data_IF_813867905246
#
_entry.id   IF_813867905246
#
_cell.length_a   1.000
_cell.length_b   1.000
_cell.length_c   1.000
_cell.angle_alpha   90.00
_cell.angle_beta   90.00
_cell.angle_gamma   90.00
#
_symmetry.space_group_name_H-M   'P 1'
#
loop_
_entity.id
_entity.type
_entity.pdbx_description
1 polymer ?
#
# COMPACT_ATOMS: atom_id res chain seq x y z
N UNK A 1 -23.36 -5.85 6.77
CA UNK A 1 -23.49 -4.90 5.31
C UNK A 1 -24.07 -4.29 5.49
N UNK A 2 -23.73 -2.61 5.17
CA UNK A 2 -24.86 -1.52 5.03
C UNK A 2 -23.70 -0.86 3.58
N UNK A 3 -24.88 -0.55 3.22
CA UNK A 3 -24.52 -0.48 1.26
C UNK A 3 -23.80 1.30 1.93
N UNK A 4 -22.95 1.10 1.17
CA UNK A 4 -22.34 2.14 1.18
C UNK A 4 -23.47 3.56 0.06
N UNK A 5 -23.51 4.16 0.73
CA UNK A 5 -24.54 5.34 0.14
C UNK A 5 -23.53 6.11 -0.72
N UNK A 6 -24.20 5.85 -2.18
CA UNK A 6 -23.65 6.69 -3.05
C UNK A 6 -23.75 8.52 -3.12
N UNK A 7 -24.23 8.29 -2.53
CA UNK A 7 -24.47 10.48 -2.51
C UNK A 7 -24.04 10.77 -1.45
N UNK A 8 -23.68 9.63 -0.30
CA UNK A 8 -22.49 10.80 0.66
C UNK A 8 -21.24 10.38 0.18
N UNK A 9 -20.81 9.35 -0.90
CA UNK A 9 -19.38 9.50 -1.27
C UNK A 9 -19.56 10.66 -2.37
N UNK A 10 -20.76 10.76 -3.08
CA UNK A 10 -20.48 11.99 -4.19
C UNK A 10 -20.58 13.54 -3.52
N UNK A 11 -21.54 13.50 -2.55
CA UNK A 11 -21.06 14.97 -2.00
C UNK A 11 -20.19 15.38 -1.00
N UNK A 12 -19.10 14.11 -0.29
CA UNK A 12 -17.44 14.53 -0.08
C UNK A 12 -17.00 14.32 -1.15
N UNK A 13 -16.67 13.79 -1.92
CA UNK A 13 -15.66 13.94 -3.39
C UNK A 13 -16.06 15.40 -3.97
N UNK A 14 -17.16 15.85 -3.72
CA UNK A 14 -17.83 17.36 -4.34
C UNK A 14 -16.84 18.73 -3.63
N UNK A 15 -17.20 18.32 -1.84
CA UNK A 15 -17.02 19.05 -1.15
C UNK A 15 -15.60 19.27 -0.72
N UNK A 16 -14.82 18.08 -1.10
CA UNK A 16 -13.40 18.46 -1.74
C UNK A 16 -12.49 18.89 -2.63
N UNK A 17 -13.79 18.85 -3.88
CA UNK A 17 -12.74 19.44 -4.74
C UNK A 17 -12.29 18.31 -5.86
N UNK A 18 -12.82 16.79 -5.88
CA UNK A 18 -12.15 15.37 -6.37
C UNK A 18 -13.51 15.39 -6.95
N UNK A 19 -14.03 16.08 -7.93
CA UNK A 19 -14.79 16.00 -8.92
C UNK A 19 -14.16 15.69 -10.47
N UNK A 20 -14.27 14.60 -11.07
CA UNK A 20 -14.49 14.32 -12.14
C UNK A 20 -13.36 13.17 -12.70
N UNK A 21 -13.31 12.36 -11.28
CA UNK A 21 -12.80 10.95 -11.34
C UNK A 21 -13.63 9.87 -11.79
N UNK A 22 -14.60 9.39 -12.64
CA UNK A 22 -15.47 8.57 -12.44
C UNK A 22 -14.85 7.21 -12.19
N UNK A 23 -13.12 6.76 -11.93
CA UNK A 23 -12.97 6.06 -11.85
C UNK A 23 -12.81 5.47 -10.50
N UNK A 24 -12.91 6.31 -9.50
CA UNK A 24 -13.09 6.10 -8.24
C UNK A 24 -14.71 5.99 -7.68
N UNK A 25 -15.41 6.22 -8.55
CA UNK A 25 -17.27 5.80 -8.11
C UNK A 25 -17.08 4.31 -8.63
N UNK A 26 -16.72 4.01 -9.32
CA UNK A 26 -16.78 2.65 -10.33
C UNK A 26 -15.72 1.52 -9.81
N UNK A 27 -14.77 2.17 -8.51
CA UNK A 27 -13.76 0.74 -7.75
C UNK A 27 -14.92 1.08 -6.84
N UNK A 28 -15.04 2.17 -5.87
CA UNK A 28 -15.90 1.96 -4.58
C UNK A 28 -17.27 1.21 -4.93
N UNK A 29 -18.08 0.79 -6.50
CA UNK A 29 -18.93 0.42 -6.24
C UNK A 29 -18.79 -0.90 -6.44
N UNK A 30 -17.36 -1.49 -7.38
CA UNK A 30 -17.49 -2.63 -7.74
C UNK A 30 -16.30 -3.27 -6.43
N UNK A 31 -15.72 -2.81 -5.97
CA UNK A 31 -15.35 -3.07 -4.00
C UNK A 31 -16.31 -3.13 -3.01
N UNK A 32 -17.88 -2.82 -3.23
CA UNK A 32 -19.10 -3.43 -2.29
C UNK A 32 -19.80 -4.51 -3.17
N UNK A 33 -19.50 -4.93 -4.69
CA UNK A 33 -20.15 -6.10 -4.94
C UNK A 33 -19.17 -7.23 -4.69
N UNK A 34 -19.97 -7.99 -4.05
CA UNK A 34 -19.36 -9.37 -3.45
C UNK A 34 -19.63 -9.91 -5.28
N UNK A 35 -19.19 -10.76 -6.07
CA UNK A 35 -18.92 -11.39 -6.92
C UNK A 35 -18.64 -10.68 -8.21
N UNK A 36 -17.70 -10.03 -8.88
CA UNK A 36 -17.48 -10.67 -10.28
C UNK A 36 -15.71 -10.20 -10.42
N UNK A 37 -15.54 -11.13 -11.49
CA UNK A 37 -13.86 -10.77 -12.06
C UNK A 37 -13.00 -9.89 -13.31
N UNK A 38 -14.37 -8.80 -13.50
CA UNK A 38 -13.93 -7.65 -14.30
C UNK A 38 -13.52 -6.51 -14.04
N UNK A 39 -12.61 -6.25 -13.84
CA UNK A 39 -11.61 -4.89 -13.19
C UNK A 39 -10.79 -4.35 -14.13
N UNK A 40 -10.57 -4.83 -15.71
CA UNK A 40 -9.22 -4.41 -16.21
C UNK A 40 -9.73 -3.97 -17.56
N UNK A 41 -10.07 -2.66 -17.88
CA UNK A 41 -10.45 -1.61 -18.90
C UNK A 41 -10.38 -0.23 -18.85
N UNK A 42 -9.47 0.08 -18.14
CA UNK A 42 -9.64 1.82 -17.76
C UNK A 42 -8.27 2.08 -18.65
N UNK A 43 -8.42 3.13 -19.48
CA UNK A 43 -7.63 3.51 -20.69
C UNK A 43 -6.98 4.42 -20.05
N UNK A 44 -5.54 4.27 -20.16
CA UNK A 44 -4.31 4.77 -19.45
C UNK A 44 -4.20 6.27 -19.94
N UNK A 45 -4.97 6.68 -20.97
CA UNK A 45 -4.81 8.21 -21.47
C UNK A 45 -5.34 9.32 -20.29
N UNK A 46 -6.51 9.58 -19.59
CA UNK A 46 -7.38 10.23 -18.50
C UNK A 46 -7.06 10.30 -17.35
N UNK A 47 -5.68 10.30 -17.03
CA UNK A 47 -5.67 10.31 -15.41
C UNK A 47 -4.31 11.19 -14.87
N UNK A 48 -3.69 12.02 -16.26
CA UNK A 48 -2.70 12.76 -15.82
C UNK A 48 -3.15 14.56 -15.67
N UNK A 49 -3.89 14.47 -14.88
CA UNK A 49 -3.80 16.41 -14.41
C UNK A 49 -2.76 16.94 -13.28
N UNK A 50 -1.50 17.08 -13.78
CA UNK A 50 -0.50 18.04 -12.87
C UNK A 50 -1.42 19.32 -11.66
N UNK A 51 -1.01 19.24 -10.42
CA UNK A 51 -1.35 19.73 -9.35
C UNK A 51 -0.73 21.22 -9.86
N UNK A 52 -1.88 21.59 -10.30
CA UNK A 52 -1.90 23.30 -10.35
C UNK A 52 -1.71 24.16 -9.21
N UNK A 53 -1.32 25.27 -9.48
CA UNK A 53 -1.47 26.53 -8.40
C UNK A 53 -2.41 26.92 -8.14
N UNK A 54 -3.61 26.14 -8.07
CA UNK A 54 -4.87 26.54 -7.55
C UNK A 54 -5.10 25.77 -6.01
N UNK A 55 -4.78 25.01 -5.87
CA UNK A 55 -4.99 23.73 -4.99
C UNK A 55 -4.35 24.16 -3.22
N UNK A 56 -4.12 25.64 -3.39
CA UNK A 56 -3.04 25.98 -1.91
C UNK A 56 -3.62 25.45 -0.62
N UNK A 57 -5.13 25.12 -0.50
CA UNK A 57 -5.64 24.53 0.59
C UNK A 57 -5.35 23.37 0.96
N UNK A 58 -5.26 22.29 0.25
CA UNK A 58 -5.04 20.80 -0.13
C UNK A 58 -3.85 20.27 0.44
N UNK A 59 -2.91 21.56 -0.17
CA UNK A 59 -1.25 21.10 0.43
C UNK A 59 -0.97 21.94 1.68
N UNK A 60 -2.11 21.56 2.40
CA UNK A 60 -1.82 22.48 3.69
C UNK A 60 -0.98 21.88 4.83
N UNK A 61 -0.72 23.04 5.48
CA UNK A 61 0.55 23.09 6.52
C UNK A 61 1.49 21.90 6.42
N UNK A 62 2.78 22.18 7.51
CA UNK A 62 3.36 20.74 7.49
C UNK A 62 2.99 19.79 8.71
N UNK A 63 2.11 19.28 7.88
CA UNK A 63 1.75 17.93 9.03
C UNK A 63 2.73 17.13 9.53
N UNK A 64 2.84 17.16 10.38
CA UNK A 64 4.48 16.14 11.50
C UNK A 64 3.78 15.31 11.94
N UNK A 65 2.71 14.71 11.57
CA UNK A 65 1.84 13.98 12.25
C UNK A 65 2.90 11.99 12.01
N UNK A 66 2.56 11.51 12.94
CA UNK A 66 2.94 9.98 12.36
C UNK A 66 2.60 9.15 11.38
N UNK A 67 1.52 9.60 11.56
CA UNK A 67 0.56 8.95 10.10
C UNK A 67 1.03 9.30 8.94
N UNK A 68 0.85 10.81 8.72
CA UNK A 68 1.99 11.11 7.40
C UNK A 68 3.10 10.70 7.33
N UNK A 69 3.81 10.43 8.16
CA UNK A 69 5.20 9.90 8.10
C UNK A 69 5.43 8.75 7.25
N UNK A 70 4.23 7.62 8.13
CA UNK A 70 4.40 5.92 7.44
C UNK A 70 3.52 6.36 5.89
N UNK A 71 2.97 7.29 5.92
CA UNK A 71 2.28 7.18 4.62
C UNK A 71 3.47 7.77 3.74
N UNK A 72 4.02 8.69 3.38
CA UNK A 72 5.41 8.93 2.77
C UNK A 72 6.34 8.18 2.35
N UNK A 73 6.50 7.46 3.86
CA UNK A 73 7.37 6.32 3.59
C UNK A 73 7.29 5.53 2.81
N UNK A 74 5.84 5.24 2.70
CA UNK A 74 5.17 3.67 1.86
C UNK A 74 5.81 4.32 0.39
N UNK A 75 5.30 5.17 0.10
CA UNK A 75 5.16 5.80 -0.75
C UNK A 75 6.62 6.04 -1.66
N UNK A 76 7.79 5.95 -0.85
CA UNK A 76 9.11 5.80 -1.13
C UNK A 76 9.87 4.10 -1.48
N UNK A 77 8.80 3.56 -0.72
CA UNK A 77 8.79 2.24 -0.81
C UNK A 77 7.89 1.86 -2.33
N UNK A 78 7.45 2.55 -3.22
CA UNK A 78 6.72 2.00 -4.08
C UNK A 78 7.42 2.36 -5.18
N UNK A 79 8.17 3.78 -4.93
CA UNK A 79 9.43 4.02 -5.97
C UNK A 79 10.52 3.32 -6.10
N UNK A 80 10.31 2.44 -7.02
CA UNK A 80 11.55 1.07 -7.09
C UNK A 80 12.79 1.60 -7.54
N UNK A 81 12.52 2.82 -8.69
CA UNK A 81 13.94 3.25 -8.99
C UNK A 81 14.54 4.44 -8.85
N UNK A 82 13.64 5.00 -7.53
CA UNK A 82 13.99 6.46 -7.13
C UNK A 82 13.94 7.75 -7.73
N UNK A 83 13.36 7.85 -8.70
CA UNK A 83 12.63 8.71 -9.60
C UNK A 83 11.70 9.80 -9.45
N UNK A 84 11.04 9.60 -8.18
CA UNK A 84 10.16 10.45 -7.24
C UNK A 84 8.41 10.23 -8.15
N UNK A 85 8.47 9.41 -8.91
CA UNK A 85 7.03 9.06 -9.39
C UNK A 85 6.96 7.13 -9.17
N UNK A 86 5.67 7.13 -9.24
CA UNK A 86 5.42 5.57 -8.87
C UNK A 86 4.91 5.87 -10.17
N UNK A 87 5.13 4.63 -11.19
CA UNK A 87 4.99 4.13 -12.39
C UNK A 87 5.08 2.96 -12.61
N UNK A 88 4.82 3.00 -14.45
CA UNK A 88 4.78 1.30 -14.69
C UNK A 88 6.31 0.99 -14.33
N UNK A 89 7.29 1.89 -14.62
CA UNK A 89 8.86 0.91 -14.73
C UNK A 89 9.12 0.48 -13.15
N UNK A 90 8.55 1.21 -11.94
CA UNK A 90 8.54 0.48 -11.18
C UNK A 90 8.02 -0.66 -10.85
N UNK A 91 6.95 -1.19 -11.28
CA UNK A 91 6.73 -2.09 -11.50
C UNK A 91 7.28 -3.48 -12.73
N UNK A 92 7.59 -3.07 -13.45
CA UNK A 92 8.51 -4.04 -14.29
C UNK A 92 9.48 -4.47 -13.24
N UNK A 93 10.47 -2.80 -13.02
CA UNK A 93 11.50 -3.04 -11.89
C UNK A 93 11.31 -4.24 -10.85
N UNK A 94 9.91 -4.29 -9.98
CA UNK A 94 9.75 -4.66 -8.73
C UNK A 94 9.65 -6.18 -9.16
N UNK A 95 9.38 -7.01 -10.64
CA UNK A 95 9.17 -7.86 -11.09
C UNK A 95 10.10 -8.56 -11.41
N UNK A 96 11.35 -8.36 -12.33
CA UNK A 96 12.46 -8.27 -12.29
C UNK A 96 13.37 -8.68 -11.42
N UNK A 97 13.21 -7.69 -10.12
CA UNK A 97 14.07 -8.26 -8.92
C UNK A 97 13.26 -9.55 -8.23
N UNK A 98 11.96 -9.56 -7.91
CA UNK A 98 11.87 -10.58 -7.38
C UNK A 98 11.78 -11.72 -7.86
N UNK A 99 11.92 -12.06 -9.30
CA UNK A 99 11.74 -13.38 -10.27
C UNK A 99 13.50 -13.74 -9.88
N UNK A 100 14.23 -12.55 -9.87
CA UNK A 100 15.48 -12.57 -9.81
C UNK A 100 16.32 -13.41 -8.34
N UNK A 101 15.54 -13.05 -7.31
CA UNK A 101 15.46 -13.28 -5.85
C UNK A 101 15.25 -14.86 -5.56
N UNK A 102 14.08 -14.59 -6.27
CA UNK A 102 13.70 -16.78 -6.45
C UNK A 102 14.96 -17.41 -7.35
N UNK A 103 14.91 -17.05 -8.06
CA UNK A 103 15.90 -17.74 -9.42
C UNK A 103 17.26 -18.36 -8.19
N UNK A 104 17.64 -17.13 -7.34
CA UNK A 104 18.78 -16.89 -6.69
C UNK A 104 18.53 -18.50 -5.68
N UNK A 105 17.25 -18.45 -5.21
CA UNK A 105 17.34 -19.33 -4.23
C UNK A 105 16.82 -20.51 -4.71
N UNK A 106 17.13 -20.79 -6.12
CA UNK A 106 16.51 -22.33 -6.89
C UNK A 106 15.23 -22.40 -7.27
N UNK A 107 14.35 -21.77 -7.56
CA UNK A 107 12.84 -21.35 -7.66
C UNK A 107 13.10 -20.62 -8.90
N UNK A 108 12.97 -21.69 -10.39
CA UNK A 108 12.76 -21.14 -11.73
C UNK A 108 11.36 -20.53 -11.75
N UNK A 109 11.92 -19.05 -12.18
CA UNK A 109 10.71 -18.90 -12.70
C UNK A 109 10.15 -18.10 -14.17
N UNK A 110 9.35 -19.15 -14.95
CA UNK A 110 9.27 -18.74 -16.54
C UNK A 110 8.61 -17.91 -16.75
N UNK A 111 8.72 -17.06 -17.94
CA UNK A 111 8.30 -15.87 -18.46
C UNK A 111 6.56 -15.27 -18.04
N UNK A 112 5.86 -16.23 -18.13
CA UNK A 112 4.57 -16.79 -18.08
C UNK A 112 4.34 -16.63 -16.44
N UNK A 113 4.92 -16.84 -15.87
CA UNK A 113 4.98 -16.55 -13.95
C UNK A 113 5.59 -15.09 -13.81
N UNK A 114 6.29 -14.38 -14.87
CA UNK A 114 6.72 -12.63 -14.86
C UNK A 114 5.53 -12.90 -15.00
N UNK A 115 5.26 -12.32 -16.01
CA UNK A 115 3.31 -11.98 -16.42
C UNK A 115 2.10 -11.93 -15.91
N UNK A 116 2.48 -13.39 -15.19
CA UNK A 116 1.31 -13.23 -13.87
C UNK A 116 1.50 -12.61 -12.58
N UNK A 117 2.75 -12.21 -12.19
CA UNK A 117 3.10 -11.64 -11.59
C UNK A 117 3.03 -10.45 -11.41
N UNK A 118 3.81 -9.91 -12.89
CA UNK A 118 3.38 -8.34 -13.81
C UNK A 118 2.00 -7.69 -13.08
N UNK A 119 0.99 -8.85 -13.56
CA UNK A 119 -0.48 -8.15 -14.05
C UNK A 119 -0.97 -8.11 -12.21
N UNK A 120 -0.34 -9.46 -11.82
CA UNK A 120 -0.80 -9.15 -9.98
C UNK A 120 -0.44 -7.82 -9.17
N UNK A 121 1.27 -7.56 -9.24
CA UNK A 121 1.34 -6.19 -8.90
C UNK A 121 1.12 -4.49 -9.25
N UNK A 122 0.62 -4.88 -10.78
CA UNK A 122 -0.14 -3.87 -11.49
C UNK A 122 -1.43 -3.67 -10.94
N UNK A 123 -2.43 -4.92 -10.53
CA UNK A 123 -3.75 -4.77 -9.75
C UNK A 123 -3.49 -3.77 -8.30
N UNK A 124 -2.22 -4.29 -8.15
CA UNK A 124 -2.00 -3.43 -6.24
C UNK A 124 -1.87 -1.85 -6.98
N UNK A 125 -1.04 -1.45 -8.10
CA UNK A 125 -0.61 -0.13 -8.27
C UNK A 125 -1.86 0.53 -9.19
N UNK A 126 -2.86 -0.65 -9.70
CA UNK A 126 -3.86 0.28 -10.56
C UNK A 126 -5.19 0.96 -9.58
N UNK A 127 -5.29 -0.11 -8.09
CA UNK A 127 -6.14 0.20 -6.84
C UNK A 127 -5.17 1.62 -6.23
N UNK A 128 -3.84 1.96 -6.12
CA UNK A 128 -3.38 3.27 -6.08
C UNK A 128 -3.84 4.44 -6.91
N UNK A 129 -3.18 3.95 -8.37
CA UNK A 129 -3.95 4.96 -9.49
C UNK A 129 -5.33 5.53 -9.66
N UNK A 130 -5.92 4.42 -9.84
CA UNK A 130 -7.41 4.62 -9.32
C UNK A 130 -7.99 5.69 -8.11
N UNK A 131 -7.35 5.66 -7.37
CA UNK A 131 -7.51 7.08 -6.16
C UNK A 131 -6.79 8.31 -6.54
N UNK A 132 -6.12 8.53 -7.70
CA UNK A 132 -5.41 9.44 -8.08
C UNK A 132 -3.74 10.05 -6.98
N UNK A 133 -3.67 8.55 -6.83
CA UNK A 133 -2.20 8.32 -5.97
C UNK A 133 -1.15 8.25 -6.87
N UNK A 134 -1.43 7.64 -8.07
CA UNK A 134 -0.31 7.55 -8.97
C UNK A 134 0.30 8.99 -9.91
N UNK A 135 1.41 9.02 -9.85
CA UNK A 135 1.92 10.68 -10.37
C UNK A 135 1.75 11.78 -9.63
N UNK A 136 1.54 11.44 -8.07
CA UNK A 136 1.43 12.68 -7.27
C UNK A 136 2.95 12.14 -6.64
N UNK A 137 3.20 13.42 -6.45
CA UNK A 137 4.34 13.57 -5.04
C UNK A 137 4.12 12.48 -4.02
N UNK A 138 4.89 12.18 -3.37
CA UNK A 138 5.13 12.05 -1.63
C UNK A 138 4.11 12.06 -0.91
N UNK A 139 4.19 14.03 -0.76
CA UNK A 139 3.53 14.44 -0.07
C UNK A 139 2.05 14.74 -0.52
N UNK A 140 1.86 14.54 -1.03
CA UNK A 140 0.40 14.34 -1.97
C UNK A 140 -0.33 13.28 -1.33
N UNK A 141 0.26 11.77 -2.41
CA UNK A 141 -0.21 10.96 -1.64
C UNK A 141 -0.54 10.92 -0.10
N UNK A 142 0.56 11.21 0.19
CA UNK A 142 -0.01 11.29 2.19
C UNK A 142 -1.35 11.91 2.63
N UNK A 143 -0.95 13.27 2.32
CA UNK A 143 -2.12 13.63 2.40
C UNK A 143 -3.75 13.45 2.19
N UNK A 144 -3.67 13.02 0.80
CA UNK A 144 -4.95 12.33 0.15
C UNK A 144 -5.11 10.95 0.89
N UNK A 145 -4.48 9.93 1.52
CA UNK A 145 -4.99 9.10 1.88
C UNK A 145 -5.47 9.02 3.54
N UNK A 146 -4.40 9.87 4.11
CA UNK A 146 -4.67 10.76 5.20
C UNK A 146 -6.52 11.70 5.67
N UNK A 147 -6.89 12.21 4.47
CA UNK A 147 -8.18 12.38 4.27
C UNK A 147 -9.43 11.30 3.87
N UNK A 148 -8.85 10.69 3.26
CA UNK A 148 -9.47 9.37 3.21
C UNK A 148 -9.68 8.31 4.55
N UNK A 149 -8.64 7.95 5.08
CA UNK A 149 -8.56 7.39 6.64
C UNK A 149 -9.58 8.27 7.60
N UNK A 150 -10.39 9.58 6.92
CA UNK A 150 -11.59 10.37 7.69
C UNK A 150 -12.88 9.35 7.30
N UNK A 151 -12.84 8.79 6.22
CA UNK A 151 -14.30 8.16 5.73
C UNK A 151 -14.71 6.62 6.59
N UNK A 152 -16.01 6.79 7.18
CA UNK A 152 -16.28 5.81 7.33
C UNK A 152 -15.99 4.39 7.04
N UNK A 153 -15.89 4.46 5.44
CA UNK A 153 -15.83 2.96 4.20
C UNK A 153 -14.15 2.57 4.45
N UNK A 154 -13.52 3.71 4.16
CA UNK A 154 -12.13 3.70 4.11
C UNK A 154 -11.73 2.58 4.57
N UNK A 155 -11.64 1.53 5.62
CA UNK A 155 -11.40 0.23 6.24
C UNK A 155 -11.99 -0.85 4.98
N UNK A 156 -13.03 -0.47 4.72
CA UNK A 156 -13.44 -1.65 3.78
C UNK A 156 -13.26 -1.86 2.44
N UNK A 157 -12.31 -0.39 1.94
CA UNK A 157 -11.49 -0.30 0.83
C UNK A 157 -10.31 -0.73 0.86
N UNK A 158 -9.86 -0.14 2.02
CA UNK A 158 -8.20 -1.23 2.75
C UNK A 158 -8.37 -2.54 2.57
N UNK A 159 -9.12 -3.69 3.31
CA UNK A 159 -9.95 -4.76 3.06
C UNK A 159 -9.44 -5.10 1.52
N UNK A 160 -10.31 -4.41 0.08
CA UNK A 160 -10.14 -4.79 -0.85
C UNK A 160 -9.40 -4.51 -1.56
N UNK A 161 -7.82 -3.31 -1.30
CA UNK A 161 -6.31 -2.90 -1.30
C UNK A 161 -5.85 -4.60 -0.47
N UNK A 162 -6.16 -4.58 0.28
CA UNK A 162 -5.16 -6.17 1.07
C UNK A 162 -5.74 -7.34 0.27
N UNK A 163 -6.75 -7.53 -0.19
CA UNK A 163 -7.04 -8.68 -1.00
C UNK A 163 -6.05 -8.61 -2.08
N UNK A 164 -6.22 -7.86 -3.21
CA UNK A 164 -5.21 -7.54 -3.74
C UNK A 164 -3.76 -7.81 -3.66
N UNK A 165 -3.36 -7.43 -2.42
CA UNK A 165 -1.73 -7.57 -2.15
C UNK A 165 -1.82 -9.11 -2.00
N UNK A 166 -2.77 -9.34 -1.34
CA UNK A 166 -2.51 -11.20 -0.71
C UNK A 166 -2.51 -11.95 -2.51
N UNK A 167 -3.56 -11.44 -3.47
CA UNK A 167 -3.39 -12.57 -4.70
C UNK A 167 -2.12 -12.04 -5.52
N UNK A 168 -1.59 -10.98 -5.05
CA UNK A 168 -0.57 -11.07 -5.73
C UNK A 168 1.13 -11.31 -5.19
N UNK A 169 0.97 -11.99 -3.56
CA UNK A 169 2.19 -12.70 -2.67
C UNK A 169 1.55 -14.07 -2.94
N UNK A 170 0.50 -14.13 -2.89
CA UNK A 170 0.45 -16.05 -2.80
C UNK A 170 0.78 -16.29 -4.28
N UNK A 171 1.80 -16.75 -4.68
CA UNK A 171 2.60 -17.15 -5.71
C UNK A 171 2.18 -18.45 -6.15
N UNK A 172 2.45 -19.35 -4.91
CA UNK A 172 1.75 -20.79 -5.13
C UNK A 172 0.40 -21.03 -4.85
N UNK A 173 -0.58 -20.26 -4.24
CA UNK A 173 -1.92 -20.25 -4.54
C UNK A 173 -2.83 -21.10 -3.39
N UNK A 174 -2.26 -21.18 -2.56
CA UNK A 174 -2.43 -21.68 -0.92
C UNK A 174 -3.35 -21.36 -0.29
N UNK A 175 -3.62 -19.79 -0.82
CA UNK A 175 -4.49 -19.19 -0.22
C UNK A 175 -4.22 -17.98 1.35
N UNK A 176 -2.76 -18.48 1.54
CA UNK A 176 -2.06 -17.82 2.43
C UNK A 176 -0.23 -17.36 1.77
N UNK A 177 0.30 -16.03 2.40
CA UNK A 177 1.54 -15.89 2.24
C UNK A 177 2.67 -16.22 3.13
N UNK A 178 3.40 -17.22 2.40
CA UNK A 178 4.61 -17.84 3.00
C UNK A 178 5.86 -16.58 3.43
N UNK A 179 6.40 -16.83 4.39
CA UNK A 179 7.74 -16.60 4.67
C UNK A 179 8.34 -16.10 3.34
N UNK A 180 8.84 -16.73 2.32
CA UNK A 180 9.45 -16.46 1.09
C UNK A 180 9.00 -15.86 0.05
N UNK A 181 7.26 -16.16 0.39
CA UNK A 181 7.01 -14.97 -0.58
C UNK A 181 6.79 -13.77 -0.47
N UNK A 182 6.58 -13.45 0.94
CA UNK A 182 6.29 -12.14 1.36
C UNK A 182 7.81 -11.56 1.24
N UNK A 183 8.88 -12.22 1.62
CA UNK A 183 10.32 -11.71 1.45
C UNK A 183 10.91 -11.81 0.21
N UNK A 184 10.47 -12.16 -0.72
CA UNK A 184 11.27 -12.55 -1.94
C UNK A 184 10.18 -11.32 -3.03
N UNK A 185 8.91 -11.53 -2.82
CA UNK A 185 7.98 -10.88 -3.71
C UNK A 185 7.45 -9.43 -3.22
N UNK A 186 7.57 -8.97 -1.65
CA UNK A 186 7.07 -7.75 -1.16
C UNK A 186 8.17 -6.90 -0.46
N UNK A 187 9.05 -7.64 -0.19
CA UNK A 187 10.28 -6.93 0.91
C UNK A 187 11.33 -6.60 0.42
N UNK A 188 12.09 -7.38 -0.54
CA UNK A 188 13.67 -7.66 -1.10
C UNK A 188 13.25 -6.56 -2.24
N UNK A 189 12.50 -6.67 -2.93
CA UNK A 189 12.11 -5.98 -4.19
C UNK A 189 12.09 -4.26 -3.95
N UNK A 190 12.14 -4.04 -3.07
CA UNK A 190 11.51 -2.78 -2.53
C UNK A 190 12.62 -2.37 -1.44
N UNK A 191 13.48 -3.03 -1.44
CA UNK A 191 15.04 -2.58 -0.96
C UNK A 191 14.91 -2.99 0.56
N UNK A 192 14.23 -3.78 0.99
CA UNK A 192 14.34 -3.76 2.91
C UNK A 192 15.04 -5.04 2.82
N UNK A 193 15.94 -5.22 4.08
CA UNK A 193 17.11 -6.35 4.27
C UNK A 193 15.35 -7.46 4.72
N UNK A 194 16.32 -8.71 5.15
CA UNK A 194 15.97 -9.94 5.45
C UNK A 194 15.32 -9.85 6.82
N UNK A 195 16.52 -8.86 7.95
CA UNK A 195 16.16 -8.72 9.38
C UNK A 195 14.92 -7.70 9.20
N UNK A 196 14.90 -6.81 8.29
CA UNK A 196 13.07 -6.14 8.64
C UNK A 196 11.87 -6.91 8.10
N UNK A 197 12.20 -7.77 7.42
CA UNK A 197 11.27 -8.63 6.80
C UNK A 197 10.73 -9.33 7.63
N UNK A 198 11.69 -9.78 8.82
CA UNK A 198 11.27 -11.07 9.93
C UNK A 198 10.55 -9.85 11.25
N UNK A 199 10.99 -8.73 11.13
CA UNK A 199 10.38 -8.17 12.40
C UNK A 199 8.61 -7.79 11.52
N UNK A 200 8.40 -7.46 10.71
CA UNK A 200 7.52 -6.86 9.75
C UNK A 200 6.45 -8.69 9.88
N UNK A 201 7.09 -9.65 9.35
CA UNK A 201 6.51 -11.11 9.12
C UNK A 201 5.91 -11.18 10.62
N UNK A 202 6.94 -11.34 11.71
CA UNK A 202 6.48 -11.33 13.48
C UNK A 202 5.50 -10.73 13.93
N UNK A 203 5.46 -9.41 13.49
CA UNK A 203 4.28 -8.72 13.79
C UNK A 203 3.27 -9.03 12.74
N UNK A 204 2.75 -9.26 11.95
CA UNK A 204 1.75 -9.76 11.10
C UNK A 204 1.02 -11.43 11.05
N UNK A 205 1.75 -12.22 11.37
CA UNK A 205 1.18 -13.38 11.81
C UNK A 205 1.15 -13.41 13.51
N UNK A 206 0.30 -13.23 13.64
CA UNK A 206 -0.33 -13.43 15.17
C UNK A 206 -0.55 -14.16 15.64
N UNK A 207 -0.90 -15.38 15.12
CA UNK A 207 -0.79 -16.59 15.33
C UNK A 207 0.43 -17.56 15.83
N UNK A 208 1.08 -17.42 14.79
CA UNK A 208 2.67 -17.65 14.40
C UNK A 208 2.91 -18.88 13.70
N UNK A 209 2.01 -19.33 12.67
CA UNK A 209 1.46 -20.38 12.29
C UNK A 209 2.94 -20.18 10.93
N UNK A 210 3.74 -19.24 10.45
CA UNK A 210 4.72 -18.77 9.64
C UNK A 210 4.13 -18.68 7.84
N UNK A 211 2.53 -17.88 8.14
CA UNK A 211 1.95 -18.00 7.16
C UNK A 211 1.48 -16.38 7.44
N UNK A 212 1.15 -15.59 6.18
CA UNK A 212 0.03 -14.10 6.75
C UNK A 212 -1.19 -15.01 5.68
N UNK A 213 -2.32 -14.59 7.18
CA UNK A 213 -3.85 -14.92 6.13
C UNK A 213 -4.60 -13.67 5.70
N UNK A 214 -5.24 -13.20 5.27
CA UNK A 214 -6.19 -12.16 4.55
C UNK A 214 -6.64 -11.21 6.31
N UNK A 215 -6.70 -11.64 7.13
CA UNK A 215 -7.30 -11.14 8.37
C UNK A 215 -6.36 -10.48 8.76
N UNK A 216 -5.10 -10.91 9.02
CA UNK A 216 -3.51 -10.66 9.92
C UNK A 216 -3.59 -9.55 8.83
N UNK A 217 -3.24 -10.03 7.55
CA UNK A 217 -2.69 -8.45 6.71
C UNK A 217 -3.50 -7.10 6.89
N UNK A 218 -4.91 -7.50 6.56
CA UNK A 218 -5.92 -6.56 6.78
C UNK A 218 -5.62 -5.86 8.32
N UNK A 219 -5.65 -6.13 9.14
CA UNK A 219 -5.15 -5.73 10.80
C UNK A 219 -3.60 -4.67 10.32
N UNK A 220 -3.09 -5.40 9.80
CA UNK A 220 -1.39 -4.22 10.15
C UNK A 220 -1.76 -3.59 8.68
N UNK A 221 -2.15 -3.71 7.63
CA UNK A 221 -2.07 -2.56 7.00
C UNK A 221 -2.90 -1.71 7.46
N UNK A 222 -4.77 -1.83 8.03
CA UNK A 222 -5.38 -0.65 8.23
C UNK A 222 -4.58 -0.24 9.75
N UNK A 223 -3.86 -0.66 10.55
CA UNK A 223 -3.22 0.06 12.07
C UNK A 223 -1.59 0.53 11.15
N UNK A 224 -1.21 0.14 9.64
CA UNK A 224 -0.22 0.95 9.34
C UNK A 224 -0.99 2.34 8.66
N UNK A 225 -1.87 2.70 7.96
CA UNK A 225 -2.22 3.20 7.05
C UNK A 225 -3.36 4.42 8.29
N UNK A 226 -4.09 3.97 9.33
CA UNK A 226 -4.59 4.67 10.08
C UNK A 226 -4.45 5.09 11.63
N UNK A 227 -3.28 4.12 12.08
CA UNK A 227 -3.10 4.24 13.17
C UNK A 227 -2.26 5.76 13.46
N UNK A 228 -2.83 7.04 14.30
CA UNK A 228 -1.99 8.12 14.24
C UNK A 228 -0.85 8.32 15.34
N UNK A 229 -0.66 7.45 16.10
CA UNK A 229 0.23 6.78 17.27
C UNK A 229 1.34 5.84 16.88
N UNK A 230 2.60 5.30 17.61
CA UNK A 230 3.46 5.00 17.36
C UNK A 230 2.78 3.05 17.54
N UNK A 231 2.64 2.05 17.08
CA UNK A 231 1.82 1.10 17.32
C UNK A 231 2.83 0.18 16.79
N UNK A 232 2.70 -1.96 16.68
CA UNK A 232 3.74 -2.15 16.26
C UNK A 232 3.19 -2.46 15.19
N UNK A 233 2.13 -2.35 14.20
CA UNK A 233 1.64 -2.33 13.23
C UNK A 233 2.44 -1.01 12.12
N UNK A 234 3.25 -0.14 12.64
CA UNK A 234 3.93 1.11 11.87
C UNK A 234 5.67 0.05 11.17
N UNK A 235 5.62 -0.89 11.73
CA UNK A 235 6.87 -1.45 11.49
C UNK A 235 6.31 -3.16 10.07
N UNK A 236 5.11 -2.54 9.99
CA UNK A 236 4.43 -3.57 8.73
C UNK A 236 5.02 -3.65 7.56
N UNK A 237 6.23 -2.74 6.93
CA UNK A 237 6.53 -2.40 6.39
C UNK A 237 8.21 -2.59 6.59
N UNK A 238 8.73 -3.14 7.78
CA UNK A 238 10.18 -2.90 8.19
C UNK A 238 10.88 -1.89 8.61
N UNK A 239 11.87 -1.91 9.08
CA UNK A 239 12.30 -1.07 10.55
C UNK A 239 12.14 -0.09 10.17
N UNK A 240 11.87 0.99 11.17
CA UNK A 240 11.56 2.67 11.12
C UNK A 240 13.10 3.00 11.96
N UNK A 241 13.86 3.30 11.16
CA UNK A 241 15.07 4.45 11.16
C UNK A 241 14.32 5.61 12.01
N UNK A 242 14.77 5.48 13.53
CA UNK A 242 14.26 6.33 14.51
C UNK A 242 15.21 8.19 14.31
N UNK A 243 16.43 7.99 13.57
CA UNK A 243 16.42 9.49 12.66
C UNK A 243 15.32 10.16 12.08
N UNK A 244 14.50 9.41 10.80
CA UNK A 244 14.10 10.20 10.22
C UNK A 244 12.21 10.08 10.64
N UNK A 245 12.39 9.58 11.77
CA UNK A 245 11.07 10.09 12.63
C UNK A 245 10.89 11.14 12.92
N UNK A 246 10.17 12.35 13.08
CA UNK A 246 9.18 13.31 13.77
C UNK A 246 9.79 13.49 14.91
N UNK A 247 10.36 14.28 15.64
CA UNK A 247 11.20 14.42 16.89
C UNK A 247 9.93 13.86 17.68
N UNK A 248 8.81 14.28 17.69
CA UNK A 248 7.90 14.24 18.70
C UNK A 248 7.71 12.50 18.99
N UNK A 249 7.84 11.80 18.15
CA UNK A 249 7.87 10.18 17.98
C UNK A 249 8.94 9.22 18.37
N UNK A 250 10.14 9.85 18.09
CA UNK A 250 11.54 9.29 18.06
C UNK A 250 11.49 8.65 19.55
N UNK A 251 11.00 9.04 20.91
CA UNK A 251 11.28 8.33 22.06
C UNK A 251 10.33 7.16 22.09
N UNK A 252 8.99 7.30 21.38
CA UNK A 252 7.84 6.68 21.12
C UNK A 252 8.28 4.86 20.58
N UNK A 253 9.03 5.51 19.12
CA UNK A 253 10.08 4.31 18.01
C UNK A 253 11.12 4.01 19.15
N UNK A 254 11.96 4.33 19.43
CA UNK A 254 12.92 4.33 19.90
C UNK A 254 12.80 2.89 21.23
N UNK A 255 11.80 3.05 21.81
CA UNK A 255 11.14 2.03 22.86
C UNK A 255 10.73 1.05 22.49
N UNK A 256 10.25 1.26 21.22
CA UNK A 256 9.64 -0.22 20.31
C UNK A 256 10.48 -0.60 19.99
N UNK A 257 11.24 -0.33 19.15
CA UNK A 257 12.62 -1.23 18.81
C UNK A 257 13.52 -1.97 19.76
N UNK A 258 13.62 -1.48 21.30
CA UNK A 258 14.28 -1.97 22.21
C UNK A 258 13.14 -2.99 23.08
N UNK A 259 12.03 -3.07 22.71
CA UNK A 259 11.31 -3.94 22.92
C UNK A 259 11.57 -5.74 22.46
N UNK A 260 11.81 -5.23 20.91
CA UNK A 260 12.05 -6.13 20.35
C UNK A 260 13.20 -6.77 20.34
N UNK A 261 14.11 -6.08 20.65
CA UNK A 261 15.61 -6.41 21.00
C UNK A 261 15.62 -7.65 22.48
N UNK A 262 14.80 -7.70 23.20
CA UNK A 262 15.04 -8.06 24.12
C UNK A 262 14.31 -9.38 24.20
#
# INVERSE_FOLDING_TARGET
MSEVDQDSIATWLKDNRIDGNENLFKVFHDLGATESTDLLDLDEDDVFEQCTSKEKGFCGEEDRSFQKYKLERFFDLLDVDNNQMVDQADIVLWVDKAAGYMEEDGVSVSQEQKNQLFQRIKRIFNVLTAFGLAGKSNKTFANYLMNASKLPFFKSFLTGFVKAVLEALDFNGDGEVSWKEFFYIMMKPVGLSEEDAKVAFNIIDLDGNGKLSLDELTKAVVGYYSDKEVTEYAFAFGKINVLDVPETFKASVDQFIKQQEN
#
